data_IF_669534362762
#
_entry.id   IF_669534362762
#
_cell.length_a   1.000
_cell.length_b   1.000
_cell.length_c   1.000
_cell.angle_alpha   90.00
_cell.angle_beta   90.00
_cell.angle_gamma   90.00
#
_symmetry.space_group_name_H-M   'P 1'
#
loop_
_entity.id
_entity.type
_entity.pdbx_description
1 polymer ?
#
# COMPACT_ATOMS: atom_id res chain seq x y z
N UNK A 1 -2.61 -15.18 -4.76
CA UNK A 1 -2.56 -14.07 -4.25
C UNK A 1 -4.12 -13.46 -4.94
N UNK A 2 -4.91 -13.10 -3.89
CA UNK A 2 -6.27 -12.21 -4.32
C UNK A 2 -6.15 -11.08 -4.97
N UNK A 3 -6.82 -10.53 -6.22
CA UNK A 3 -7.05 -9.72 -6.62
C UNK A 3 -8.35 -8.92 -6.27
N UNK A 4 -8.97 -8.08 -6.38
CA UNK A 4 -10.18 -7.14 -7.05
C UNK A 4 -9.94 -6.05 -8.48
N UNK A 5 -11.44 -5.71 -8.37
CA UNK A 5 -11.30 -4.59 -9.55
C UNK A 5 -12.40 -3.62 -8.83
N UNK A 6 -11.96 -2.29 -8.56
CA UNK A 6 -12.35 -1.51 -7.76
C UNK A 6 -12.03 0.15 -8.85
N UNK A 7 -13.04 0.41 -9.52
CA UNK A 7 -12.85 1.46 -10.36
C UNK A 7 -12.28 1.74 -11.37
N UNK A 8 -12.29 0.40 -12.09
CA UNK A 8 -11.43 -0.14 -13.02
C UNK A 8 -9.83 -0.37 -13.17
N UNK A 9 -9.46 -0.43 -11.59
CA UNK A 9 -8.35 -0.65 -11.11
C UNK A 9 -8.29 -2.38 -10.47
N UNK A 10 -6.87 -2.42 -10.31
CA UNK A 10 -6.69 -3.69 -10.08
C UNK A 10 -6.00 -3.65 -8.84
N UNK A 11 -6.55 -4.34 -7.58
CA UNK A 11 -6.17 -4.24 -6.36
C UNK A 11 -5.51 -5.51 -5.69
N UNK A 12 -4.60 -5.29 -5.24
CA UNK A 12 -3.91 -6.67 -4.25
C UNK A 12 -4.01 -6.65 -3.03
N UNK A 13 -4.43 -8.05 -2.30
CA UNK A 13 -4.44 -8.45 -1.07
C UNK A 13 -3.49 -8.23 -0.32
N UNK A 14 -3.24 -6.96 0.49
CA UNK A 14 -1.79 -6.73 1.78
C UNK A 14 -2.46 -7.16 2.91
N UNK A 15 -3.77 -7.91 3.47
CA UNK A 15 -4.15 -7.74 4.44
C UNK A 15 -3.27 -8.54 5.69
N UNK A 16 -2.22 -8.88 4.69
CA UNK A 16 -1.15 -9.68 6.13
C UNK A 16 -0.31 -9.05 6.45
N UNK A 17 -0.13 -7.86 5.96
CA UNK A 17 0.63 -6.70 6.25
C UNK A 17 -0.02 -6.17 8.14
N UNK A 18 1.15 -5.85 9.37
CA UNK A 18 0.97 -5.05 9.81
C UNK A 18 0.65 -3.99 9.74
N UNK A 19 1.52 -3.28 8.92
CA UNK A 19 1.53 -1.19 8.47
C UNK A 19 2.24 -1.80 7.69
N UNK A 20 2.35 -0.30 6.57
CA UNK A 20 2.98 -0.07 5.61
C UNK A 20 3.34 1.41 5.75
N UNK A 21 4.78 1.48 5.19
CA UNK A 21 5.30 2.74 5.20
C UNK A 21 5.77 3.36 4.15
N UNK A 22 5.60 4.15 3.94
CA UNK A 22 6.06 4.95 2.33
C UNK A 22 7.26 6.05 3.42
N UNK A 23 8.47 6.36 2.47
CA UNK A 23 9.39 7.73 3.17
C UNK A 23 9.65 8.23 1.95
N UNK A 24 9.22 9.56 2.56
CA UNK A 24 9.77 10.47 1.20
C UNK A 24 10.92 11.44 1.81
N UNK A 25 11.63 12.90 0.96
CA UNK A 25 12.80 13.67 1.58
C UNK A 25 12.44 14.05 2.99
N UNK A 26 11.36 14.61 3.10
CA UNK A 26 11.10 15.59 4.44
C UNK A 26 9.75 14.75 5.09
N UNK A 27 9.22 13.68 4.70
CA UNK A 27 8.28 12.80 5.40
C UNK A 27 7.78 11.50 4.88
N UNK A 28 7.35 11.14 6.42
CA UNK A 28 6.87 9.32 5.81
C UNK A 28 5.34 9.45 5.99
N UNK A 29 4.49 8.43 5.48
CA UNK A 29 3.13 8.03 5.48
C UNK A 29 3.53 6.56 6.34
N UNK A 30 3.12 6.24 6.88
CA UNK A 30 1.95 5.34 7.80
C UNK A 30 0.89 4.74 7.59
N UNK A 31 0.46 3.15 7.09
CA UNK A 31 -0.83 3.26 7.17
C UNK A 31 -0.43 1.59 7.78
N UNK A 32 -1.60 1.81 8.96
CA UNK A 32 -2.07 0.80 10.05
C UNK A 32 -3.26 0.18 8.95
N UNK A 33 -2.47 -1.81 9.44
CA UNK A 33 -3.46 -2.61 8.67
C UNK A 33 -4.18 -2.16 7.21
N UNK A 34 -3.05 -2.31 6.50
CA UNK A 34 -3.70 -2.08 5.24
C UNK A 34 -4.36 -3.81 4.76
N UNK A 35 -5.37 -3.33 3.51
CA UNK A 35 -5.88 -4.53 3.36
C UNK A 35 -5.69 -4.70 1.66
N UNK A 36 -5.87 -3.47 1.22
CA UNK A 36 -5.92 -3.52 -0.65
C UNK A 36 -4.51 -2.31 -1.40
N UNK A 37 -4.14 -3.05 -2.21
CA UNK A 37 -3.23 -2.37 -2.61
C UNK A 37 -3.00 -1.95 -3.94
N UNK A 38 -2.88 -0.82 -5.15
CA UNK A 38 -3.10 -0.87 -6.43
C UNK A 38 -1.66 0.37 -6.88
N UNK A 39 -0.85 -0.37 -7.31
CA UNK A 39 0.42 0.31 -7.32
C UNK A 39 -0.15 0.58 -9.47
N UNK A 40 0.47 2.19 -9.68
CA UNK A 40 0.08 2.56 -10.94
C UNK A 40 1.75 2.80 -11.65
N UNK A 41 1.76 1.86 -12.55
CA UNK A 41 3.21 1.39 -12.96
C UNK A 41 3.84 2.72 -13.74
N UNK A 42 2.61 3.41 -14.66
CA UNK A 42 2.77 4.51 -15.19
C UNK A 42 3.37 6.10 -14.75
N UNK A 43 2.50 5.76 -13.20
CA UNK A 43 3.00 7.29 -12.48
C UNK A 43 3.53 6.83 -11.20
N UNK A 44 3.77 5.31 -10.67
CA UNK A 44 4.79 5.34 -9.60
C UNK A 44 3.86 5.57 -8.43
N UNK A 45 2.64 6.02 -8.48
CA UNK A 45 1.81 6.39 -6.84
C UNK A 45 1.34 4.72 -6.39
N UNK A 46 0.74 4.81 -5.68
CA UNK A 46 0.57 3.63 -4.96
C UNK A 46 -1.20 4.00 -4.55
N UNK A 47 -2.15 3.28 -4.28
CA UNK A 47 -3.55 3.61 -3.67
C UNK A 47 -3.89 2.41 -2.69
N UNK A 48 -3.83 2.73 -1.50
CA UNK A 48 -3.97 2.22 -0.52
C UNK A 48 -5.42 1.79 0.25
N UNK A 49 -6.29 1.00 0.53
CA UNK A 49 -7.32 0.68 1.26
C UNK A 49 -6.91 -0.10 2.78
N UNK A 50 -7.35 0.93 3.69
CA UNK A 50 -6.86 0.79 5.14
C UNK A 50 -8.34 -0.30 5.71
N UNK A 51 -7.80 -0.86 6.98
CA UNK A 51 -8.95 -1.90 7.67
C UNK A 51 -9.77 -0.60 7.73
N UNK A 52 -9.96 0.39 7.95
CA UNK A 52 -11.09 1.51 8.56
C UNK A 52 -11.51 1.99 7.43
N UNK A 53 -11.07 2.00 6.07
CA UNK A 53 -12.17 2.00 4.91
C UNK A 53 -11.73 3.09 4.66
N UNK A 54 -10.26 4.01 4.93
CA UNK A 54 -9.95 4.94 4.20
C UNK A 54 -8.94 4.63 3.06
N UNK A 55 -8.79 5.31 2.00
CA UNK A 55 -8.35 5.13 0.79
C UNK A 55 -7.01 6.30 0.72
N UNK A 56 -6.10 5.99 0.88
CA UNK A 56 -4.70 6.43 0.81
C UNK A 56 -4.08 6.68 -0.77
N UNK A 57 -3.91 7.81 -0.82
CA UNK A 57 -3.07 7.77 -2.52
C UNK A 57 -1.27 8.43 -2.08
N UNK A 58 -0.52 7.60 -2.44
CA UNK A 58 1.07 7.70 -2.19
C UNK A 58 1.54 8.45 -3.39
N UNK A 59 1.58 9.38 -3.97
CA UNK A 59 2.62 9.46 -5.13
C UNK A 59 3.63 9.19 -5.51
N UNK A 60 4.60 9.11 -6.68
CA UNK A 60 6.23 8.97 -6.39
C UNK A 60 6.44 10.31 -6.29
N UNK A 61 8.28 9.67 -5.52
CA UNK A 61 8.59 10.51 -5.01
C UNK A 61 8.80 9.67 -3.60
N UNK A 62 8.72 8.63 -3.22
CA UNK A 62 8.80 7.56 -2.22
C UNK A 62 10.46 7.46 -2.73
N UNK A 63 11.28 7.34 -1.48
CA UNK A 63 12.71 7.01 -1.52
C UNK A 63 12.54 5.75 -1.01
N UNK A 64 12.31 5.12 -0.05
CA UNK A 64 12.43 4.01 0.90
C UNK A 64 10.68 3.46 1.42
N UNK A 65 10.09 2.47 0.75
CA UNK A 65 8.95 1.58 0.86
C UNK A 65 9.38 0.35 2.06
N UNK A 66 8.79 0.28 3.30
CA UNK A 66 8.67 -0.68 3.72
C UNK A 66 7.85 -1.33 4.59
N UNK A 67 7.42 -2.41 5.15
CA UNK A 67 5.82 -3.05 5.37
C UNK A 67 6.46 -4.01 6.20
N UNK A 68 5.71 -4.21 7.36
CA UNK A 68 5.85 -5.65 8.16
C UNK A 68 4.54 -6.17 8.17
N UNK A 69 5.10 -8.01 7.66
CA UNK A 69 4.00 -9.32 7.38
C UNK A 69 4.10 -9.77 8.71
N UNK A 70 2.66 -9.85 8.99
CA UNK A 70 2.45 -10.86 10.23
C UNK A 70 2.73 -12.25 9.98
N UNK A 71 3.41 -12.87 9.14
CA UNK A 71 3.62 -13.90 8.78
C UNK A 71 5.94 -13.99 8.47
N UNK A 72 5.95 -12.97 8.98
CA UNK A 72 7.66 -12.86 8.92
C UNK A 72 8.11 -12.59 7.71
N UNK A 73 8.09 -13.13 6.52
CA UNK A 73 8.15 -12.89 5.80
C UNK A 73 7.30 -12.90 4.11
N UNK A 74 6.84 -11.54 3.69
CA UNK A 74 6.05 -11.83 2.37
C UNK A 74 6.53 -10.45 1.46
N UNK A 75 6.77 -11.29 0.07
CA UNK A 75 7.08 -10.07 -0.84
C UNK A 75 5.49 -10.23 -1.59
#
# INVERSE_FOLDING_TARGET
>A
MKTKEIAGMTFKDISSEEYRVYQFADMEVRIEKPQWMNFNIKSGGYRVLDVDGISHYIPTGWRHLYWKSENGFVF
#
